data_IF_907175189410
#
_entry.id   IF_907175189410
#
_cell.length_a   1.000
_cell.length_b   1.000
_cell.length_c   1.000
_cell.angle_alpha   90.00
_cell.angle_beta   90.00
_cell.angle_gamma   90.00
#
_symmetry.space_group_name_H-M   'P 1'
#
loop_
_entity.id
_entity.type
_entity.pdbx_description
1 polymer ?
#
# COMPACT_ATOMS: atom_id res chain seq x y z
N UNK A 1 13.19 -5.76 -13.64
CA UNK A 1 13.76 -6.49 -12.48
C UNK A 1 12.83 -7.70 -12.37
N UNK A 2 11.74 -7.84 -12.65
CA UNK A 2 11.32 -9.36 -12.32
C UNK A 2 11.46 -10.20 -13.74
N UNK A 3 11.23 -10.22 -14.02
CA UNK A 3 10.97 -10.87 -16.08
C UNK A 3 11.76 -12.33 -15.84
N UNK A 4 12.39 -12.75 -14.83
CA UNK A 4 13.31 -14.11 -14.46
C UNK A 4 12.26 -14.82 -13.70
N UNK A 5 11.04 -14.27 -13.43
CA UNK A 5 9.70 -15.09 -12.19
C UNK A 5 8.95 -14.98 -12.53
N UNK A 6 8.19 -16.88 -12.54
CA UNK A 6 6.92 -16.84 -12.99
C UNK A 6 6.07 -15.57 -12.77
N UNK A 7 4.75 -15.67 -13.54
CA UNK A 7 3.89 -14.61 -13.64
C UNK A 7 2.95 -14.58 -12.80
N UNK A 8 2.68 -15.17 -11.64
CA UNK A 8 2.32 -15.17 -10.23
C UNK A 8 3.03 -14.39 -9.26
N UNK A 9 4.08 -14.57 -9.37
CA UNK A 9 4.73 -13.69 -8.60
C UNK A 9 5.46 -12.56 -8.87
N UNK A 10 5.45 -12.62 -10.23
CA UNK A 10 5.98 -11.21 -10.54
C UNK A 10 4.90 -10.56 -10.88
N UNK A 11 3.41 -10.80 -10.47
CA UNK A 11 2.48 -9.80 -10.61
C UNK A 11 2.46 -9.33 -9.27
N UNK A 12 2.58 -10.19 -8.06
CA UNK A 12 2.75 -9.53 -6.46
C UNK A 12 4.12 -8.72 -6.45
N UNK A 13 5.34 -8.97 -6.79
CA UNK A 13 6.40 -8.26 -6.52
C UNK A 13 5.97 -6.92 -6.96
N UNK A 14 5.70 -7.12 -8.18
CA UNK A 14 5.55 -5.87 -9.13
C UNK A 14 4.08 -4.91 -8.01
N UNK A 15 3.07 -5.40 -8.20
CA UNK A 15 2.47 -4.99 -7.07
C UNK A 15 3.08 -4.38 -5.60
N UNK A 16 3.41 -5.30 -4.70
CA UNK A 16 4.14 -4.83 -3.78
C UNK A 16 4.90 -3.63 -3.86
N UNK A 17 5.73 -3.90 -5.01
CA UNK A 17 6.94 -2.57 -5.09
C UNK A 17 6.01 -1.44 -5.23
N UNK A 18 4.77 -1.26 -5.90
CA UNK A 18 3.81 -0.03 -6.12
C UNK A 18 3.61 0.58 -5.01
N UNK A 19 2.60 -0.62 -4.20
CA UNK A 19 1.80 -0.44 -2.69
C UNK A 19 2.54 -0.95 -1.74
N UNK A 20 2.96 0.03 -0.83
CA UNK A 20 3.41 -0.21 0.27
C UNK A 20 2.74 0.14 1.18
N UNK A 21 2.99 -0.30 2.51
CA UNK A 21 2.61 -0.60 3.48
C UNK A 21 2.57 1.10 4.60
N UNK A 22 2.28 1.63 3.94
CA UNK A 22 2.50 3.39 4.05
C UNK A 22 1.47 3.72 5.49
N UNK A 23 0.02 3.26 5.27
CA UNK A 23 -0.87 3.47 6.14
C UNK A 23 -0.59 2.82 7.33
N UNK A 24 -0.28 1.68 7.68
CA UNK A 24 -0.45 0.53 8.72
C UNK A 24 1.13 0.74 9.72
N UNK A 25 2.13 1.26 8.62
CA UNK A 25 3.39 1.03 9.20
C UNK A 25 4.05 2.42 9.50
N UNK A 26 3.76 2.96 7.69
CA UNK A 26 4.79 4.51 7.85
C UNK A 26 4.16 5.46 8.52
N UNK A 27 2.40 5.56 8.48
CA UNK A 27 2.31 6.57 8.96
C UNK A 27 2.50 7.05 10.18
N UNK A 28 2.51 6.06 11.38
CA UNK A 28 2.71 5.81 12.83
C UNK A 28 4.46 6.37 12.91
N UNK A 29 5.29 5.57 11.84
CA UNK A 29 6.76 6.05 12.02
C UNK A 29 6.57 7.54 11.54
N UNK A 30 6.22 7.83 10.60
CA UNK A 30 6.45 9.28 10.66
C UNK A 30 5.89 10.46 11.46
N UNK A 31 4.85 9.99 12.33
CA UNK A 31 4.07 10.76 12.83
C UNK A 31 4.68 10.82 14.46
N UNK A 32 5.40 9.54 14.45
CA UNK A 32 6.73 9.59 15.89
C UNK A 32 7.62 10.66 15.17
N UNK A 33 8.45 10.54 14.22
CA UNK A 33 9.76 11.83 13.74
C UNK A 33 9.01 12.73 13.62
N UNK A 34 8.24 13.40 12.58
CA UNK A 34 8.06 14.62 12.12
C UNK A 34 6.35 14.95 13.11
N UNK A 35 5.99 14.65 13.74
CA UNK A 35 4.68 14.94 14.50
C UNK A 35 3.30 15.27 13.45
N UNK A 36 2.77 15.62 13.67
CA UNK A 36 1.33 16.14 12.56
C UNK A 36 1.39 16.67 11.33
N UNK A 37 3.20 17.07 11.22
CA UNK A 37 3.04 17.35 9.57
C UNK A 37 3.62 16.57 8.64
N UNK A 38 4.62 15.18 9.79
CA UNK A 38 5.02 14.58 9.14
C UNK A 38 3.13 13.11 8.66
N UNK A 39 2.06 13.74 9.51
CA UNK A 39 0.76 13.11 9.09
C UNK A 39 0.06 13.66 7.82
N UNK A 40 0.26 14.99 8.08
CA UNK A 40 -0.08 15.65 6.66
C UNK A 40 0.70 15.27 5.22
N UNK A 41 1.89 15.13 5.06
CA UNK A 41 3.05 14.53 4.25
C UNK A 41 2.80 13.32 3.77
N UNK A 42 2.66 12.32 4.69
CA UNK A 42 2.30 10.96 4.35
C UNK A 42 0.97 11.05 3.70
N UNK A 43 -0.14 11.64 4.02
CA UNK A 43 -1.48 11.49 3.58
C UNK A 43 -1.48 12.18 2.34
N UNK A 44 -0.74 13.06 2.01
CA UNK A 44 -0.64 13.66 0.52
C UNK A 44 0.33 12.70 -0.46
N UNK A 45 1.20 11.22 0.19
CA UNK A 45 1.88 10.74 -0.84
C UNK A 45 1.11 9.94 -0.86
N UNK A 46 0.03 9.11 0.35
CA UNK A 46 -0.79 7.96 0.09
C UNK A 46 -1.97 8.37 -1.33
N UNK A 47 -2.30 9.72 -1.58
CA UNK A 47 -3.34 9.73 -2.35
C UNK A 47 -3.02 9.28 -3.61
N UNK A 48 -1.83 9.36 -4.00
CA UNK A 48 -1.47 8.67 -5.80
C UNK A 48 -1.40 7.22 -5.47
N UNK A 49 -0.40 6.93 -4.57
CA UNK A 49 -0.37 5.52 -4.35
C UNK A 49 -1.86 4.84 -4.50
N UNK A 50 -2.91 5.13 -3.22
CA UNK A 50 -4.06 4.41 -3.17
C UNK A 50 -4.82 4.25 -5.00
N UNK A 51 -4.55 5.78 -5.29
CA UNK A 51 -5.26 5.67 -6.34
C UNK A 51 -4.96 4.16 -7.83
N UNK A 52 -3.31 4.64 -7.45
CA UNK A 52 -2.35 3.70 -8.55
C UNK A 52 -2.88 2.36 -8.51
N UNK A 53 -3.06 1.68 -7.25
CA UNK A 53 -3.44 0.53 -6.14
C UNK A 53 -4.75 0.36 -6.75
N UNK A 54 -5.88 0.43 -6.49
CA UNK A 54 -7.03 0.00 -7.16
C UNK A 54 -7.31 0.34 -8.56
N UNK A 55 -6.34 1.26 -9.10
CA UNK A 55 -6.53 0.88 -11.13
C UNK A 55 -5.77 0.07 -11.61
N UNK A 56 -4.24 0.56 -11.73
CA UNK A 56 -3.43 -0.03 -11.98
C UNK A 56 -2.66 -1.27 -11.26
N UNK A 57 -2.67 -1.08 -10.01
CA UNK A 57 -2.59 -2.20 -9.36
C UNK A 57 -3.69 -3.60 -9.17
N UNK A 58 -4.70 -3.48 -9.42
CA UNK A 58 -5.62 -4.14 -9.50
C UNK A 58 -5.95 -5.27 -10.58
N UNK A 59 -4.97 -4.20 -12.20
CA UNK A 59 -5.45 -4.88 -13.06
C UNK A 59 -4.18 -5.90 -13.03
N UNK A 60 -3.60 -6.00 -12.33
CA UNK A 60 -2.16 -6.85 -12.43
C UNK A 60 -2.64 -8.37 -12.06
N UNK A 61 -3.72 -7.93 -11.29
CA UNK A 61 -4.55 -9.23 -10.40
C UNK A 61 -5.24 -10.03 -11.73
N UNK A 62 -6.13 -9.08 -12.52
CA UNK A 62 -7.52 -9.07 -13.13
C UNK A 62 -7.01 -9.25 -14.88
N UNK A 63 -7.86 -10.45 -15.26
CA UNK A 63 -7.76 -10.97 -16.35
C UNK A 63 -9.15 -10.18 -17.70
N UNK A 64 -9.24 -9.24 -17.12
CA UNK A 64 -10.58 -8.61 -17.46
C UNK A 64 -10.18 -7.78 -19.01
N UNK A 65 -10.96 -7.76 -19.84
CA UNK A 65 -10.98 -7.14 -21.09
C UNK A 65 -11.01 -5.28 -20.43
N UNK A 66 -9.85 -4.91 -21.58
CA UNK A 66 -9.65 -3.13 -21.17
C UNK A 66 -10.65 -2.05 -20.65
N UNK A 67 -11.87 -2.72 -21.58
CA UNK A 67 -13.65 -1.64 -21.33
C UNK A 67 -14.12 -2.50 -20.14
N UNK A 68 -14.07 -3.51 -19.62
CA UNK A 68 -14.79 -4.00 -18.41
C UNK A 68 -14.19 -3.72 -17.27
N UNK A 69 -12.67 -4.08 -17.74
CA UNK A 69 -11.55 -3.57 -16.34
C UNK A 69 -11.71 -1.79 -16.02
N UNK A 70 -12.26 -1.33 -16.72
CA UNK A 70 -12.64 0.36 -16.50
C UNK A 70 -13.65 0.56 -15.56
N UNK A 71 -14.69 -0.07 -16.18
CA UNK A 71 -15.88 -0.23 -15.12
C UNK A 71 -16.25 -1.05 -13.96
N UNK A 72 -15.65 -2.11 -13.76
CA UNK A 72 -15.42 -2.92 -12.83
C UNK A 72 -14.09 -1.86 -11.78
N UNK A 73 -13.12 -1.31 -12.01
CA UNK A 73 -12.25 -0.66 -11.11
C UNK A 73 -13.14 0.45 -10.77
N UNK A 74 -13.73 1.55 -11.60
CA UNK A 74 -14.55 2.65 -11.03
C UNK A 74 -15.71 2.37 -9.95
N UNK A 75 -16.63 1.18 -10.29
CA UNK A 75 -17.49 0.83 -9.96
C UNK A 75 -17.08 0.16 -8.23
N UNK A 76 -15.79 0.04 -8.20
CA UNK A 76 -15.51 -0.60 -6.80
C UNK A 76 -15.59 0.35 -5.93
N UNK A 77 -15.75 -0.17 -4.46
CA UNK A 77 -16.02 0.22 -3.54
C UNK A 77 -15.19 1.23 -2.78
N UNK A 78 -14.19 0.59 -3.02
CA UNK A 78 -12.91 1.88 -2.20
C UNK A 78 -12.46 2.39 -3.36
N UNK A 79 -12.81 2.59 -4.30
CA UNK A 79 -12.56 4.00 -5.15
C UNK A 79 -13.50 5.01 -5.09
N UNK A 80 -14.58 4.47 -5.13
CA UNK A 80 -16.24 5.14 -4.82
C UNK A 80 -15.85 5.98 -3.46
N UNK A 81 -15.58 5.18 -2.09
CA UNK A 81 -15.05 5.35 -0.99
C UNK A 81 -14.26 6.87 -0.80
N UNK A 82 -13.08 6.79 -1.85
CA UNK A 82 -11.89 7.52 -1.73
C UNK A 82 -12.55 8.47 -2.84
N UNK A 83 -13.37 8.58 -3.85
CA UNK A 83 -13.80 9.49 -3.99
C UNK A 83 -14.60 10.45 -3.68
N UNK A 84 -15.09 10.11 -2.77
CA UNK A 84 -16.21 11.13 -1.36
C UNK A 84 -15.65 11.09 -0.48
N UNK A 85 -14.83 10.43 -0.10
CA UNK A 85 -13.69 11.15 0.84
C UNK A 85 -12.82 12.54 0.19
N UNK A 86 -12.39 12.40 -1.17
CA UNK A 86 -11.89 13.51 -1.58
C UNK A 86 -12.69 14.77 -1.40
N UNK A 87 -14.11 14.31 -1.95
CA UNK A 87 -15.23 15.54 -1.81
C UNK A 87 -15.17 16.12 -0.78
N UNK A 88 -15.32 15.36 0.04
CA UNK A 88 -15.39 15.57 1.54
C UNK A 88 -14.20 16.71 2.05
N UNK A 89 -12.77 16.02 1.93
CA UNK A 89 -12.17 16.84 2.17
C UNK A 89 -12.11 18.05 1.53
N UNK A 90 -12.02 18.51 0.66
CA UNK A 90 -12.22 19.62 -0.31
C UNK A 90 -13.30 20.41 0.30
N UNK A 91 -14.74 19.82 0.00
CA UNK A 91 -15.96 20.90 0.23
C UNK A 91 -16.14 21.36 2.09
N UNK A 92 -15.42 20.53 3.12
CA UNK A 92 -15.06 20.34 4.06
C UNK A 92 -16.77 20.37 4.95
N UNK A 93 -17.65 20.05 4.57
CA UNK A 93 -19.31 19.87 5.21
C UNK A 93 -19.25 19.79 6.62
N UNK A 94 -19.75 19.86 7.66
CA UNK A 94 -20.10 20.17 8.87
C UNK A 94 -20.73 18.72 9.02
N UNK A 95 -20.07 17.78 9.11
CA UNK A 95 -20.80 16.34 9.35
C UNK A 95 -21.44 16.06 10.94
N UNK A 96 -22.84 15.29 11.01
CA UNK A 96 -23.14 15.19 11.76
C UNK A 96 -22.52 14.50 12.72
N UNK A 97 -22.26 14.77 14.46
CA UNK A 97 -21.32 13.95 15.48
C UNK A 97 -21.48 12.77 15.14
N UNK A 98 -22.82 11.92 15.34
CA UNK A 98 -22.45 10.81 14.99
C UNK A 98 -21.88 9.71 13.93
N UNK A 99 -21.74 10.17 12.49
CA UNK A 99 -21.58 10.09 11.55
C UNK A 99 -20.12 10.15 11.66
N UNK A 100 -19.63 11.41 11.70
CA UNK A 100 -18.30 11.37 12.07
C UNK A 100 -17.61 10.23 13.06
N UNK A 101 -17.95 10.57 13.99
CA UNK A 101 -17.47 9.00 14.70
C UNK A 101 -17.80 8.10 14.53
N UNK A 102 -18.68 7.43 13.70
CA UNK A 102 -18.90 5.98 13.48
C UNK A 102 -17.83 5.72 12.15
N UNK A 103 -17.80 6.41 11.25
CA UNK A 103 -16.95 7.10 10.23
C UNK A 103 -14.86 6.35 11.04
N UNK A 104 -14.87 6.86 12.11
CA UNK A 104 -13.57 7.26 12.95
C UNK A 104 -13.39 5.93 13.80
N UNK A 105 -14.33 5.35 14.22
CA UNK A 105 -14.10 3.95 15.14
C UNK A 105 -13.82 2.83 14.11
N UNK A 106 -15.28 2.73 12.62
CA UNK A 106 -14.62 1.44 11.58
C UNK A 106 -13.08 2.11 10.74
N UNK A 107 -12.82 2.85 10.55
CA UNK A 107 -11.49 3.29 10.39
C UNK A 107 -10.58 3.07 11.26
N UNK A 108 -10.89 3.01 12.74
CA UNK A 108 -9.86 2.51 13.32
C UNK A 108 -9.86 0.83 14.05
N UNK A 109 -10.69 0.15 13.39
CA UNK A 109 -10.65 -1.20 13.53
C UNK A 109 -10.56 -2.11 12.08
N UNK A 110 -9.71 -0.89 10.66
CA UNK A 110 -9.03 -1.47 9.96
C UNK A 110 -7.69 -1.80 10.23
N UNK A 111 -6.65 -1.52 11.26
CA UNK A 111 -5.38 -1.84 11.16
C UNK A 111 -5.52 -3.07 12.05
N UNK A 112 -6.05 -3.16 13.05
CA UNK A 112 -6.03 -4.94 13.92
C UNK A 112 -6.86 -5.74 12.60
N UNK A 113 -7.96 -5.18 12.31
CA UNK A 113 -8.47 -6.70 11.36
C UNK A 113 -7.64 -6.82 10.26
N UNK A 114 -6.73 -5.74 9.71
CA UNK A 114 -5.98 -6.09 8.73
C UNK A 114 -4.49 -6.79 9.33
N UNK A 115 -4.12 -6.95 10.10
CA UNK A 115 -2.92 -7.27 11.02
C UNK A 115 -3.39 -9.00 11.88
N UNK A 116 -4.66 -8.86 11.80
CA UNK A 116 -5.27 -10.49 12.07
C UNK A 116 -5.24 -11.43 10.79
N UNK A 117 -5.61 -10.75 9.22
CA UNK A 117 -5.48 -11.54 8.40
C UNK A 117 -4.64 -11.22 8.07
N UNK A 118 -3.73 -11.00 8.11
CA UNK A 118 -2.04 -11.23 7.57
C UNK A 118 -1.23 -12.42 8.49
N UNK A 119 -1.53 -12.38 9.59
CA UNK A 119 -1.39 -13.30 11.27
C UNK A 119 -1.40 -14.40 10.05
N UNK A 120 -2.94 -14.94 10.01
CA UNK A 120 -3.45 -15.71 9.76
C UNK A 120 -3.18 -16.56 8.07
N UNK A 121 -2.77 -15.69 7.45
CA UNK A 121 -1.95 -16.11 6.21
C UNK A 121 -0.71 -16.03 6.16
N UNK A 122 -0.18 -15.47 7.47
CA UNK A 122 1.26 -16.08 7.56
C UNK A 122 1.39 -16.85 7.97
N UNK A 123 -0.01 -17.43 9.10
CA UNK A 123 0.52 -18.87 9.98
C UNK A 123 0.23 -20.32 9.05
N UNK A 124 -0.17 -20.06 7.91
CA UNK A 124 -0.16 -21.12 7.21
C UNK A 124 0.85 -21.56 6.38
N UNK A 125 2.00 -20.79 6.30
CA UNK A 125 3.62 -20.90 6.00
C UNK A 125 4.72 -21.69 6.95
N UNK A 126 5.17 -22.70 6.43
CA UNK A 126 5.98 -23.19 7.14
C UNK A 126 7.83 -22.23 7.31
N UNK A 127 7.78 -22.00 8.24
CA UNK A 127 9.10 -21.11 8.73
C UNK A 127 9.95 -21.37 8.20
N UNK A 128 10.40 -22.45 7.82
CA UNK A 128 11.80 -22.87 6.46
C UNK A 128 11.09 -22.38 5.36
N UNK A 129 9.63 -22.02 4.83
CA UNK A 129 9.20 -21.17 3.54
C UNK A 129 9.42 -19.40 3.52
N UNK A 130 9.70 -19.35 4.71
CA UNK A 130 9.77 -17.54 5.06
C UNK A 130 11.35 -17.37 4.32
N UNK A 131 12.15 -18.13 4.64
CA UNK A 131 13.56 -17.67 3.74
C UNK A 131 13.76 -17.98 2.50
N UNK A 132 12.96 -17.70 1.74
CA UNK A 132 12.83 -18.07 -0.40
C UNK A 132 13.74 -16.88 -0.51
N UNK A 133 14.87 -17.50 -1.40
CA UNK A 133 15.69 -16.42 -1.94
C UNK A 133 14.74 -15.35 -2.57
N UNK A 134 13.48 -15.72 -3.63
CA UNK A 134 12.89 -14.63 -4.17
C UNK A 134 12.64 -13.40 -2.86
N UNK A 135 12.07 -13.96 -2.11
CA UNK A 135 11.33 -12.81 -1.18
C UNK A 135 12.72 -11.99 -0.63
N UNK A 136 13.69 -12.43 -0.24
CA UNK A 136 14.62 -11.92 0.21
C UNK A 136 15.37 -10.75 -0.85
N UNK A 137 15.43 -11.45 -2.19
CA UNK A 137 15.63 -10.50 -3.07
C UNK A 137 14.78 -9.40 -3.48
N UNK A 138 13.31 -9.92 -3.31
CA UNK A 138 12.87 -8.31 -3.24
C UNK A 138 12.67 -7.28 -2.10
N UNK A 139 12.74 -7.98 -0.90
CA UNK A 139 12.93 -7.14 0.26
C UNK A 139 14.51 -6.27 0.48
N UNK A 140 15.18 -6.83 -0.08
CA UNK A 140 16.63 -5.76 -0.75
C UNK A 140 16.40 -5.19 -1.50
N UNK A 141 15.54 -5.12 -2.48
CA UNK A 141 14.49 -4.24 -3.63
C UNK A 141 14.15 -3.03 -2.62
N UNK A 142 13.23 -3.36 -2.06
CA UNK A 142 11.99 -2.88 -1.55
C UNK A 142 12.57 -1.57 -0.60
N UNK A 143 13.38 -2.44 0.31
CA UNK A 143 13.48 -1.92 1.41
C UNK A 143 15.14 -1.15 1.58
N UNK A 144 15.83 -1.45 0.96
CA UNK A 144 16.90 -0.73 0.71
C UNK A 144 17.43 0.18 -0.68
N UNK A 145 17.18 -0.70 -1.85
CA UNK A 145 17.84 -0.10 -3.08
C UNK A 145 16.18 1.05 -3.43
N UNK A 146 15.59 1.02 -3.15
CA UNK A 146 14.26 1.90 -3.80
C UNK A 146 14.27 3.14 -2.67
N UNK A 147 14.38 3.40 -1.68
CA UNK A 147 14.11 4.07 -0.83
C UNK A 147 15.85 4.77 -0.66
N UNK A 148 17.08 4.17 -1.00
CA UNK A 148 18.22 4.91 -1.40
C UNK A 148 17.80 5.79 -2.71
N UNK A 149 17.32 5.05 -3.84
CA UNK A 149 17.16 5.82 -4.91
C UNK A 149 16.63 7.19 -4.70
N UNK A 150 15.33 6.85 -3.97
CA UNK A 150 14.23 8.55 -3.66
C UNK A 150 15.31 9.02 -2.47
N UNK A 151 16.21 8.71 -1.82
CA UNK A 151 16.74 9.69 -0.97
C UNK A 151 18.01 10.30 -2.31
N UNK A 152 18.31 9.59 -2.81
CA UNK A 152 19.54 10.83 -4.01
C UNK A 152 18.60 11.53 -4.90
N UNK A 153 17.47 10.80 -5.10
CA UNK A 153 16.89 11.72 -5.64
C UNK A 153 16.33 13.15 -5.48
N UNK A 154 15.83 12.85 -4.41
CA UNK A 154 15.19 13.79 -3.99
C UNK A 154 16.34 15.16 -2.91
N UNK A 155 17.22 14.30 -2.70
CA UNK A 155 18.56 15.35 -2.10
C UNK A 155 19.14 16.19 -3.21
N UNK A 156 19.12 15.49 -4.26
CA UNK A 156 19.63 16.27 -5.74
C UNK A 156 18.67 17.50 -5.85
N UNK A 157 17.13 17.40 -5.78
CA UNK A 157 16.24 18.44 -6.09
C UNK A 157 16.49 19.44 -4.99
N UNK A 158 17.13 19.32 -3.66
CA UNK A 158 16.47 20.04 -3.26
C UNK A 158 16.15 20.36 -2.14
N UNK A 159 14.97 19.48 -2.06
CA UNK A 159 13.43 19.48 -1.19
C UNK A 159 13.49 19.81 0.49
N UNK A 160 12.56 19.75 1.13
CA UNK A 160 12.58 20.23 2.53
C UNK A 160 12.75 18.82 3.15
N UNK A 161 13.30 19.19 4.34
CA UNK A 161 14.20 18.08 4.87
C UNK A 161 13.14 16.61 5.39
N UNK A 162 11.77 17.55 5.87
CA UNK A 162 10.93 17.14 6.81
C UNK A 162 10.22 15.70 5.52
N UNK A 163 10.11 16.94 4.40
CA UNK A 163 9.27 16.03 3.01
C UNK A 163 10.25 14.95 2.64
N UNK A 164 11.57 15.38 2.49
CA UNK A 164 12.40 14.30 2.15
C UNK A 164 12.46 13.09 3.14
N UNK A 165 12.66 13.15 4.61
CA UNK A 165 12.72 12.08 4.77
C UNK A 165 10.98 11.31 5.07
N UNK A 166 9.74 11.87 5.26
CA UNK A 166 8.81 11.44 4.90
C UNK A 166 8.88 10.58 4.06
N UNK A 167 9.24 10.97 2.48
CA UNK A 167 9.03 10.17 1.01
C UNK A 167 10.04 9.14 1.29
N UNK A 168 10.90 9.07 1.95
CA UNK A 168 12.44 7.85 2.30
C UNK A 168 11.54 6.99 2.93
N UNK A 169 10.42 7.45 4.20
CA UNK A 169 10.58 6.55 5.01
C UNK A 169 9.12 5.45 3.83
N UNK A 170 8.46 6.64 3.79
CA UNK A 170 7.27 5.98 2.75
C UNK A 170 7.50 4.83 2.05
N UNK A 171 8.80 5.30 0.75
CA UNK A 171 9.45 4.73 0.23
C UNK A 171 10.24 3.42 0.53
N UNK A 172 10.44 2.95 2.08
CA UNK A 172 11.05 1.92 2.39
C UNK A 172 10.17 1.12 3.20
N UNK A 173 8.95 1.19 3.40
CA UNK A 173 7.95 0.04 3.97
C UNK A 173 7.69 -1.16 3.41
N UNK A 174 7.95 -1.79 3.91
CA UNK A 174 7.36 -3.14 3.29
C UNK A 174 6.12 -3.36 2.24
N UNK A 175 6.00 -4.30 1.68
CA UNK A 175 4.35 -4.85 0.84
C UNK A 175 3.55 -4.54 1.67
N UNK A 176 2.46 -3.59 0.88
CA UNK A 176 1.21 -3.21 1.67
C UNK A 176 0.46 -4.75 1.53
N UNK A 177 -0.33 -4.70 3.04
CA UNK A 177 -1.01 -6.20 2.76
C UNK A 177 -2.23 -6.04 2.30
N UNK A 178 -2.41 -5.37 1.12
CA UNK A 178 -3.32 -5.71 0.13
C UNK A 178 -2.99 -6.35 -0.73
N UNK A 179 -1.86 -6.63 -0.98
CA UNK A 179 -0.64 -7.49 -1.84
C UNK A 179 -1.20 -8.74 -1.33
N UNK A 180 -1.46 -9.27 0.08
CA UNK A 180 -1.94 -10.83 -0.28
C UNK A 180 -3.45 -10.91 -0.03
N UNK A 181 -4.09 -9.91 0.19
CA UNK A 181 -5.17 -10.03 0.11
C UNK A 181 -5.96 -10.03 -1.18
N UNK A 182 -5.49 -9.38 -2.29
CA UNK A 182 -5.73 -9.16 -3.32
C UNK A 182 -5.66 -10.22 -4.15
N UNK A 183 -3.91 -10.59 -3.86
CA UNK A 183 -3.49 -11.87 -4.53
C UNK A 183 -4.34 -13.36 -4.34
N UNK A 184 -4.56 -13.36 -2.71
CA UNK A 184 -5.65 -14.48 -2.38
C UNK A 184 -6.87 -14.54 -3.19
N UNK A 185 -7.70 -12.79 -2.97
CA UNK A 185 -8.84 -13.15 -3.97
C UNK A 185 -8.77 -12.94 -5.57
N UNK A 186 -7.72 -12.97 -6.20
CA UNK A 186 -7.37 -13.10 -7.48
C UNK A 186 -6.85 -14.61 -8.12
N UNK A 187 -6.93 -15.31 -7.42
CA UNK A 187 -5.98 -16.54 -7.63
C UNK A 187 -4.31 -16.43 -7.86
N UNK A 188 -4.11 -15.59 -7.48
CA UNK A 188 -2.61 -14.85 -7.44
C UNK A 188 -1.84 -15.51 -6.77
N UNK A 189 -0.46 -15.58 -6.06
CA UNK A 189 0.35 -16.57 -5.36
C UNK A 189 0.35 -15.49 -3.73
N UNK A 190 -0.96 -15.41 -3.03
CA UNK A 190 -1.03 -15.12 -1.39
C UNK A 190 -0.45 -15.57 -1.13
N UNK A 191 0.20 -16.91 -0.74
CA UNK A 191 1.36 -17.37 -0.72
C UNK A 191 2.65 -16.60 -0.10
N UNK A 192 2.95 -16.45 -1.52
CA UNK A 192 4.38 -15.93 -1.59
C UNK A 192 3.86 -14.55 -1.04
N UNK A 193 2.95 -13.62 -1.29
CA UNK A 193 2.26 -12.31 -1.26
C UNK A 193 2.37 -11.83 0.28
N UNK A 194 2.31 -12.69 1.12
CA UNK A 194 2.24 -13.39 2.61
C UNK A 194 3.75 -12.77 3.04
N UNK A 195 4.96 -13.37 2.66
CA UNK A 195 6.32 -13.53 2.81
C UNK A 195 6.90 -11.96 2.16
N UNK A 196 6.39 -11.14 1.53
CA UNK A 196 7.51 -10.06 1.55
C UNK A 196 6.61 -8.80 1.22
#
# INVERSE_FOLDING_TARGET
>A
LFAKFPKNKKDVMHYGLICSNSSFIGMPVADNIYGSLGVVYVSMFQLPIRFTMWTSGLALFTNVDKKSAVKTILLHPCIISMGIGVILMAFNPPLPTFVSSTITYLSRCTIPLSMLIIGCILSECKVSEIFDKSALYFSLIRLVIFPAIVFVILKLMNIDSVLLGVSVIMSGMPAGSTTAILADKYDGDGHYASKV
#
